data_IF_304974070671
#
_entry.id   IF_304974070671
#
_cell.length_a   1.000
_cell.length_b   1.000
_cell.length_c   1.000
_cell.angle_alpha   90.00
_cell.angle_beta   90.00
_cell.angle_gamma   90.00
#
_symmetry.space_group_name_H-M   'P 1'
#
loop_
_entity.id
_entity.type
_entity.pdbx_description
1 polymer ?
#
# COMPACT_ATOMS: atom_id res chain seq x y z
N UNK A 1 -3.75 -21.11 4.65
CA UNK A 1 -5.10 -21.11 5.19
C UNK A 1 -5.11 -20.89 6.69
N UNK A 2 -4.42 -21.76 7.42
CA UNK A 2 -4.36 -21.65 8.87
C UNK A 2 -3.12 -20.88 9.32
N UNK A 3 -3.26 -19.56 9.45
CA UNK A 3 -2.15 -18.72 9.88
C UNK A 3 -2.66 -17.49 10.61
N UNK A 4 -1.73 -16.69 11.15
CA UNK A 4 -2.09 -15.49 11.87
C UNK A 4 -1.43 -14.26 11.25
N UNK A 5 -2.24 -13.24 10.97
CA UNK A 5 -1.73 -12.01 10.37
C UNK A 5 -0.77 -11.30 11.31
N UNK A 6 -1.31 -10.75 12.40
CA UNK A 6 -0.50 -10.04 13.39
C UNK A 6 -1.35 -9.55 14.55
N UNK A 7 -0.77 -8.70 15.38
CA UNK A 7 -1.47 -8.15 16.54
C UNK A 7 -1.38 -6.64 16.56
N UNK A 8 -1.18 -6.04 15.40
CA UNK A 8 -1.07 -4.59 15.31
C UNK A 8 -0.20 -4.13 14.16
N UNK A 9 -0.82 -3.75 13.05
CA UNK A 9 -0.10 -3.30 11.88
C UNK A 9 -0.35 -1.82 11.62
N UNK A 10 0.72 -1.04 11.53
CA UNK A 10 0.61 0.39 11.29
C UNK A 10 1.21 0.77 9.93
N UNK A 11 0.34 1.02 8.96
CA UNK A 11 0.77 1.39 7.62
C UNK A 11 0.68 2.89 7.41
N UNK A 12 1.77 3.47 6.90
CA UNK A 12 1.81 4.92 6.66
C UNK A 12 2.19 5.20 5.21
N UNK A 13 1.17 5.37 4.36
CA UNK A 13 1.37 5.66 2.94
C UNK A 13 1.91 7.07 2.70
N UNK A 14 1.91 7.49 1.44
CA UNK A 14 2.40 8.82 1.08
C UNK A 14 1.30 9.87 1.22
N UNK A 15 0.09 9.51 0.79
CA UNK A 15 -1.04 10.42 0.86
C UNK A 15 -0.66 11.80 0.34
N UNK A 16 -0.63 11.94 -0.99
CA UNK A 16 -0.28 13.20 -1.61
C UNK A 16 -0.43 13.13 -3.13
N UNK A 17 -0.03 14.20 -3.81
CA UNK A 17 -0.13 14.25 -5.26
C UNK A 17 1.22 13.92 -5.92
N UNK A 18 1.19 13.61 -7.21
CA UNK A 18 2.40 13.29 -7.95
C UNK A 18 2.32 13.77 -9.39
N UNK A 19 3.48 14.02 -9.99
CA UNK A 19 3.54 14.49 -11.37
C UNK A 19 3.55 13.31 -12.35
N UNK A 20 2.92 13.51 -13.50
CA UNK A 20 2.86 12.46 -14.52
C UNK A 20 4.25 11.89 -14.78
N UNK A 21 4.38 10.58 -14.61
CA UNK A 21 5.66 9.92 -14.84
C UNK A 21 6.42 9.67 -13.55
N UNK A 22 5.98 10.33 -12.48
CA UNK A 22 6.64 10.17 -11.18
C UNK A 22 5.99 9.04 -10.38
N UNK A 23 6.49 8.83 -9.16
CA UNK A 23 5.96 7.78 -8.30
C UNK A 23 6.35 8.02 -6.85
N UNK A 24 5.48 7.60 -5.93
CA UNK A 24 5.73 7.78 -4.51
C UNK A 24 6.10 6.46 -3.84
N UNK A 25 6.22 6.47 -2.52
CA UNK A 25 6.57 5.28 -1.76
C UNK A 25 5.77 5.20 -0.47
N UNK A 26 5.20 4.03 -0.20
CA UNK A 26 4.41 3.82 1.00
C UNK A 26 5.18 2.98 2.02
N UNK A 27 5.02 3.30 3.30
CA UNK A 27 5.70 2.58 4.36
C UNK A 27 4.72 1.76 5.19
N UNK A 28 5.15 0.57 5.60
CA UNK A 28 4.30 -0.32 6.39
C UNK A 28 5.03 -0.80 7.64
N UNK A 29 4.30 -0.87 8.75
CA UNK A 29 4.88 -1.32 10.01
C UNK A 29 4.02 -2.40 10.66
N UNK A 30 4.65 -3.26 11.43
CA UNK A 30 3.94 -4.35 12.12
C UNK A 30 4.56 -4.64 13.47
N UNK A 31 3.73 -4.63 14.51
CA UNK A 31 4.21 -4.90 15.87
C UNK A 31 3.30 -5.90 16.57
N UNK A 32 3.31 -7.15 16.08
CA UNK A 32 2.49 -8.23 16.64
C UNK A 32 2.99 -8.66 18.02
N UNK A 33 4.30 -8.70 18.19
CA UNK A 33 4.90 -9.10 19.45
C UNK A 33 4.64 -10.58 19.74
N UNK A 34 4.82 -11.41 18.72
CA UNK A 34 4.60 -12.83 18.88
C UNK A 34 4.49 -13.56 17.56
N UNK A 35 4.12 -12.83 16.51
CA UNK A 35 3.98 -13.41 15.19
C UNK A 35 5.26 -13.25 14.38
N UNK A 36 5.69 -12.01 14.19
CA UNK A 36 6.91 -11.72 13.43
C UNK A 36 6.94 -12.50 12.12
N UNK A 37 6.07 -12.11 11.19
CA UNK A 37 6.00 -12.77 9.89
C UNK A 37 5.16 -11.96 8.91
N UNK A 38 5.78 -11.53 7.82
CA UNK A 38 5.09 -10.74 6.80
C UNK A 38 3.99 -11.56 6.13
N UNK A 39 2.77 -11.46 6.68
CA UNK A 39 1.63 -12.18 6.14
C UNK A 39 0.70 -11.24 5.37
N UNK A 40 0.98 -9.95 5.44
CA UNK A 40 0.17 -8.95 4.77
C UNK A 40 0.71 -8.67 3.37
N UNK A 41 0.01 -7.82 2.63
CA UNK A 41 0.42 -7.47 1.27
C UNK A 41 -0.29 -6.21 0.79
N UNK A 42 0.14 -5.69 -0.35
CA UNK A 42 -0.46 -4.48 -0.92
C UNK A 42 -1.04 -4.76 -2.29
N UNK A 43 -1.83 -3.80 -2.79
CA UNK A 43 -2.45 -3.94 -4.11
C UNK A 43 -3.20 -2.67 -4.50
N UNK A 44 -3.29 -2.42 -5.80
CA UNK A 44 -3.98 -1.23 -6.30
C UNK A 44 -5.49 -1.42 -6.25
N UNK A 45 -6.21 -0.32 -6.08
CA UNK A 45 -7.66 -0.36 -6.01
C UNK A 45 -8.28 -0.29 -7.40
N UNK A 46 -7.54 0.27 -8.35
CA UNK A 46 -8.01 0.39 -9.72
C UNK A 46 -6.99 -0.18 -10.70
N UNK A 47 -5.75 0.27 -10.59
CA UNK A 47 -4.68 -0.20 -11.47
C UNK A 47 -4.96 0.17 -12.92
N UNK A 48 -5.76 1.22 -13.11
CA UNK A 48 -6.11 1.68 -14.44
C UNK A 48 -5.51 3.05 -14.73
N UNK A 49 -4.85 3.63 -13.73
CA UNK A 49 -4.24 4.94 -13.87
C UNK A 49 -3.03 5.08 -12.93
N UNK A 50 -2.53 3.95 -12.47
CA UNK A 50 -1.37 3.94 -11.57
C UNK A 50 -0.93 2.52 -11.23
N UNK A 51 0.36 2.33 -11.05
CA UNK A 51 0.91 1.02 -10.73
C UNK A 51 1.35 0.95 -9.27
N UNK A 52 1.45 -0.27 -8.76
CA UNK A 52 1.87 -0.48 -7.37
C UNK A 52 2.79 -1.70 -7.24
N UNK A 53 3.80 -1.58 -6.39
CA UNK A 53 4.74 -2.67 -6.18
C UNK A 53 5.27 -2.66 -4.74
N UNK A 54 4.82 -3.65 -3.96
CA UNK A 54 5.25 -3.76 -2.56
C UNK A 54 6.54 -4.56 -2.45
N UNK A 55 7.40 -4.16 -1.53
CA UNK A 55 8.67 -4.85 -1.31
C UNK A 55 9.38 -4.30 -0.08
N UNK A 56 9.69 -5.20 0.86
CA UNK A 56 10.37 -4.79 2.08
C UNK A 56 9.62 -3.71 2.82
N UNK A 57 8.32 -3.89 2.98
CA UNK A 57 7.48 -2.91 3.68
C UNK A 57 7.47 -1.59 2.93
N UNK A 58 7.88 -1.62 1.67
CA UNK A 58 7.90 -0.42 0.83
C UNK A 58 7.13 -0.64 -0.47
N UNK A 59 6.03 0.08 -0.61
CA UNK A 59 5.20 -0.03 -1.81
C UNK A 59 5.28 1.23 -2.66
N UNK A 60 5.86 1.10 -3.85
CA UNK A 60 6.00 2.24 -4.75
C UNK A 60 4.78 2.39 -5.65
N UNK A 61 4.26 3.61 -5.74
CA UNK A 61 3.09 3.90 -6.55
C UNK A 61 3.44 4.87 -7.69
N UNK A 62 3.15 4.46 -8.91
CA UNK A 62 3.42 5.28 -10.08
C UNK A 62 2.13 5.87 -10.66
N UNK A 63 2.18 7.13 -11.05
CA UNK A 63 1.01 7.77 -11.61
C UNK A 63 0.97 7.70 -13.13
N UNK A 64 0.54 6.55 -13.65
CA UNK A 64 0.46 6.36 -15.09
C UNK A 64 -0.29 7.50 -15.76
N UNK A 65 -1.51 7.74 -15.30
CA UNK A 65 -2.34 8.81 -15.86
C UNK A 65 -2.89 9.70 -14.76
N UNK A 66 -3.32 10.90 -15.14
CA UNK A 66 -3.87 11.85 -14.18
C UNK A 66 -5.11 11.29 -13.50
N UNK A 67 -5.23 11.55 -12.20
CA UNK A 67 -6.37 11.06 -11.44
C UNK A 67 -6.00 10.55 -10.07
N UNK A 68 -7.00 10.25 -9.25
CA UNK A 68 -6.77 9.76 -7.90
C UNK A 68 -6.92 8.24 -7.85
N UNK A 69 -5.87 7.56 -7.38
CA UNK A 69 -5.89 6.11 -7.26
C UNK A 69 -5.68 5.67 -5.82
N UNK A 70 -6.58 4.82 -5.33
CA UNK A 70 -6.50 4.31 -3.97
C UNK A 70 -5.70 3.01 -3.92
N UNK A 71 -5.06 2.77 -2.77
CA UNK A 71 -4.27 1.55 -2.60
C UNK A 71 -4.49 0.95 -1.22
N UNK A 72 -5.45 0.00 -1.13
CA UNK A 72 -5.78 -0.68 0.12
C UNK A 72 -4.67 -1.62 0.58
N UNK A 73 -4.90 -2.30 1.70
CA UNK A 73 -3.93 -3.23 2.24
C UNK A 73 -4.61 -4.37 3.00
N UNK A 74 -4.15 -5.60 2.75
CA UNK A 74 -4.73 -6.77 3.41
C UNK A 74 -3.69 -7.47 4.27
N UNK A 75 -4.09 -7.84 5.48
CA UNK A 75 -3.19 -8.52 6.41
C UNK A 75 -3.76 -9.88 6.82
N UNK A 76 -3.04 -10.95 6.47
CA UNK A 76 -3.49 -12.28 6.80
C UNK A 76 -4.76 -12.67 6.07
N UNK A 77 -5.83 -12.88 6.83
CA UNK A 77 -7.12 -13.26 6.26
C UNK A 77 -8.12 -12.12 6.38
N UNK A 78 -7.62 -10.91 6.59
CA UNK A 78 -8.49 -9.75 6.72
C UNK A 78 -8.39 -9.10 8.10
N UNK A 79 -7.50 -9.62 8.93
CA UNK A 79 -7.30 -9.09 10.27
C UNK A 79 -7.09 -7.58 10.22
N UNK A 80 -5.93 -7.17 9.72
CA UNK A 80 -5.61 -5.76 9.63
C UNK A 80 -5.66 -5.28 8.17
N UNK A 81 -5.80 -3.97 7.99
CA UNK A 81 -5.88 -3.38 6.66
C UNK A 81 -5.54 -1.89 6.69
N UNK A 82 -5.29 -1.32 5.53
CA UNK A 82 -4.96 0.10 5.42
C UNK A 82 -5.50 0.68 4.12
N UNK A 83 -5.57 2.01 4.07
CA UNK A 83 -6.06 2.70 2.88
C UNK A 83 -5.20 3.92 2.56
N UNK A 84 -4.90 4.10 1.27
CA UNK A 84 -4.09 5.22 0.83
C UNK A 84 -4.63 5.81 -0.46
N UNK A 85 -4.17 7.02 -0.80
CA UNK A 85 -4.61 7.69 -2.02
C UNK A 85 -3.47 8.50 -2.63
N UNK A 86 -3.29 8.34 -3.94
CA UNK A 86 -2.24 9.05 -4.66
C UNK A 86 -2.80 9.80 -5.86
N UNK A 87 -2.71 11.13 -5.81
CA UNK A 87 -3.21 11.97 -6.89
C UNK A 87 -2.19 12.08 -8.01
N UNK A 88 -2.68 12.07 -9.25
CA UNK A 88 -1.82 12.17 -10.42
C UNK A 88 -2.14 13.40 -11.25
N UNK A 89 -1.16 14.27 -11.43
CA UNK A 89 -1.34 15.49 -12.21
C UNK A 89 -1.22 15.21 -13.70
N UNK A 90 -2.16 15.74 -14.49
CA UNK A 90 -2.14 15.55 -15.93
C UNK A 90 -0.85 16.09 -16.53
N UNK A 91 -0.20 17.01 -15.82
CA UNK A 91 1.04 17.61 -16.30
C UNK A 91 2.23 17.10 -15.49
#
# INVERSE_FOLDING_TARGET
GAMAAATGMTVTPASTSVVKGQSTTLTVAFQPEGVTDKSFRAVSADKTKATVSVSGMTITVNGVAAGKVNIPVVSGNGEFAAVAEITVTAS
#
